data_IF_069031749618
#
_entry.id   IF_069031749618
#
_cell.length_a   1.000
_cell.length_b   1.000
_cell.length_c   1.000
_cell.angle_alpha   90.00
_cell.angle_beta   90.00
_cell.angle_gamma   90.00
#
_symmetry.space_group_name_H-M   'P 1'
#
loop_
_entity.id
_entity.type
_entity.pdbx_description
1 polymer ?
#
# COMPACT_ATOMS: atom_id res chain seq x y z
N UNK A 1 40.20 25.09 -40.42
CA UNK A 1 39.59 26.18 -40.62
C UNK A 1 38.04 25.69 -39.69
N UNK A 2 38.11 26.04 -38.55
CA UNK A 2 36.87 25.48 -37.82
C UNK A 2 35.16 26.12 -38.29
N UNK A 3 34.60 25.47 -38.79
CA UNK A 3 33.42 26.00 -39.35
C UNK A 3 32.64 26.88 -37.49
N UNK A 4 32.51 27.69 -37.78
CA UNK A 4 32.01 28.32 -36.49
C UNK A 4 30.34 28.56 -36.48
N UNK A 5 29.97 28.08 -36.11
CA UNK A 5 28.11 28.14 -36.25
C UNK A 5 27.76 29.07 -36.35
N UNK A 6 26.73 29.27 -37.72
CA UNK A 6 25.72 30.47 -37.72
C UNK A 6 25.25 31.26 -36.85
N UNK A 7 25.22 32.03 -36.52
CA UNK A 7 24.92 33.25 -35.40
C UNK A 7 23.03 32.99 -34.81
N UNK A 8 22.54 32.57 -36.20
CA UNK A 8 20.81 32.21 -35.50
C UNK A 8 21.48 31.01 -34.80
N UNK A 9 22.23 30.13 -34.82
CA UNK A 9 21.67 28.85 -34.38
C UNK A 9 22.22 29.08 -32.70
N UNK A 10 23.43 29.77 -32.66
CA UNK A 10 23.56 30.51 -31.42
C UNK A 10 22.25 30.88 -30.75
N UNK A 11 22.05 32.02 -31.18
CA UNK A 11 20.46 32.44 -30.81
C UNK A 11 19.67 31.58 -29.77
N UNK A 12 19.47 30.77 -31.26
CA UNK A 12 18.50 29.50 -30.84
C UNK A 12 18.55 28.33 -29.79
N UNK A 13 19.86 28.47 -29.33
CA UNK A 13 20.42 27.85 -28.34
C UNK A 13 20.78 27.90 -27.20
N UNK A 14 20.51 29.43 -27.37
CA UNK A 14 20.63 30.57 -26.07
C UNK A 14 19.06 30.54 -25.61
N UNK A 15 18.10 31.03 -26.41
CA UNK A 15 16.81 31.06 -26.10
C UNK A 15 16.22 29.59 -25.57
N UNK A 16 16.44 28.72 -26.40
CA UNK A 16 15.73 27.15 -25.49
C UNK A 16 16.60 27.02 -24.07
N UNK A 17 18.02 27.17 -24.16
CA UNK A 17 18.64 27.14 -22.12
C UNK A 17 18.01 28.11 -21.70
N UNK A 18 17.85 29.29 -21.68
CA UNK A 18 17.05 30.20 -20.82
C UNK A 18 15.27 29.83 -20.82
N UNK A 19 14.65 29.48 -21.96
CA UNK A 19 13.41 28.84 -21.80
C UNK A 19 13.37 27.72 -20.52
N UNK A 20 13.88 26.57 -21.12
CA UNK A 20 14.68 25.82 -20.10
C UNK A 20 14.98 26.19 -18.51
N UNK A 21 16.05 26.80 -18.57
CA UNK A 21 15.91 27.41 -17.26
C UNK A 21 14.39 28.31 -16.28
N UNK A 22 14.29 28.49 -17.17
CA UNK A 22 12.79 29.24 -16.73
C UNK A 22 11.93 28.45 -16.29
N UNK A 23 11.81 27.65 -16.98
CA UNK A 23 10.65 26.35 -16.98
C UNK A 23 11.09 25.63 -15.57
N UNK A 24 12.41 25.19 -15.45
CA UNK A 24 12.63 24.89 -14.20
C UNK A 24 12.27 25.64 -12.78
N UNK A 25 13.19 26.91 -13.09
CA UNK A 25 12.74 27.92 -12.03
C UNK A 25 11.28 28.39 -11.69
N UNK A 26 10.17 28.13 -12.13
CA UNK A 26 9.05 28.20 -12.00
C UNK A 26 8.72 26.91 -11.96
N UNK A 27 9.21 25.65 -12.43
CA UNK A 27 8.36 24.44 -11.59
C UNK A 27 9.03 24.23 -10.21
N UNK A 28 9.87 24.40 -9.79
CA UNK A 28 10.31 24.29 -8.44
C UNK A 28 9.54 25.22 -7.31
N UNK A 29 9.24 26.76 -8.12
CA UNK A 29 8.51 27.47 -6.90
C UNK A 29 7.12 26.28 -7.04
N UNK A 30 6.30 26.38 -8.06
CA UNK A 30 5.19 25.80 -8.05
C UNK A 30 5.36 24.53 -6.97
N UNK A 31 6.24 23.18 -7.48
CA UNK A 31 6.17 22.08 -6.84
C UNK A 31 6.53 22.57 -5.09
N UNK A 32 6.68 24.06 -4.75
CA UNK A 32 7.38 23.97 -3.56
C UNK A 32 8.57 23.48 -2.63
N UNK A 33 9.25 23.35 -3.81
CA UNK A 33 11.03 22.14 -3.33
C UNK A 33 11.81 22.75 -2.83
N UNK A 34 11.61 22.67 -1.19
CA UNK A 34 12.89 23.11 -0.24
C UNK A 34 13.60 21.77 0.20
N UNK A 35 14.73 22.45 -0.45
CA UNK A 35 15.74 21.27 -0.23
C UNK A 35 16.49 20.96 1.26
N UNK A 36 16.02 22.50 1.38
CA UNK A 36 17.03 23.00 3.14
C UNK A 36 16.28 21.99 3.97
N UNK A 37 14.85 21.71 3.61
CA UNK A 37 14.16 20.81 4.94
C UNK A 37 14.28 19.49 4.60
N UNK A 38 14.89 19.14 3.18
CA UNK A 38 14.97 17.61 3.21
C UNK A 38 16.42 17.33 3.69
N UNK A 39 17.68 18.08 3.99
CA UNK A 39 18.43 17.79 4.74
C UNK A 39 18.65 18.06 6.52
N UNK A 40 17.69 18.85 6.99
CA UNK A 40 17.47 19.44 7.91
C UNK A 40 17.07 18.12 8.65
N UNK A 41 15.67 17.17 7.88
CA UNK A 41 14.97 16.29 8.81
C UNK A 41 15.63 14.84 7.93
N UNK A 42 16.63 14.58 7.65
CA UNK A 42 17.41 13.67 7.50
C UNK A 42 17.20 12.82 8.65
N UNK A 43 17.57 13.19 9.39
CA UNK A 43 17.88 12.45 10.82
C UNK A 43 16.71 11.32 11.34
N UNK A 44 15.42 11.84 10.83
CA UNK A 44 13.93 11.90 11.28
C UNK A 44 13.81 10.39 9.80
N UNK A 45 14.62 10.99 8.86
CA UNK A 45 14.26 10.04 7.71
C UNK A 45 15.09 8.60 7.97
N UNK A 46 16.22 8.81 8.88
CA UNK A 46 17.48 7.89 9.50
C UNK A 46 16.53 7.11 9.75
N UNK A 47 15.93 7.14 11.27
CA UNK A 47 15.15 6.47 11.64
C UNK A 47 13.91 5.61 11.40
N UNK A 48 13.24 6.19 10.65
CA UNK A 48 12.16 5.72 9.89
C UNK A 48 12.88 4.63 8.68
N UNK A 49 14.32 5.08 7.48
CA UNK A 49 14.39 3.86 6.97
C UNK A 49 15.16 2.68 8.10
N UNK A 50 15.97 2.75 9.07
CA UNK A 50 16.90 2.17 9.86
C UNK A 50 15.40 1.10 10.45
N UNK A 51 14.27 1.16 10.17
CA UNK A 51 13.16 0.16 11.00
C UNK A 51 12.57 -0.17 9.97
N UNK A 52 12.29 -0.02 8.74
CA UNK A 52 12.05 -0.45 7.39
C UNK A 52 13.12 -1.56 6.82
N UNK A 53 14.49 -1.25 7.45
CA UNK A 53 15.32 -2.27 7.13
C UNK A 53 15.87 -3.45 8.12
N UNK A 54 15.00 -3.57 9.32
CA UNK A 54 14.60 -4.38 10.75
C UNK A 54 13.14 -4.72 10.57
N UNK A 55 12.88 -5.66 9.49
CA UNK A 55 11.34 -6.53 9.68
C UNK A 55 11.32 -7.22 10.57
N UNK A 56 10.35 -7.22 11.43
CA UNK A 56 9.38 -7.95 12.65
C UNK A 56 8.84 -9.18 12.15
N UNK A 57 10.12 -10.02 11.80
CA UNK A 57 9.62 -11.23 11.58
C UNK A 57 9.75 -12.45 12.16
N UNK A 58 10.35 -12.29 13.62
CA UNK A 58 10.65 -13.27 14.47
C UNK A 58 9.95 -12.63 15.91
N UNK A 59 9.11 -13.19 16.99
CA UNK A 59 8.77 -13.09 18.10
C UNK A 59 9.29 -13.91 18.89
N UNK A 60 9.20 -13.36 20.51
CA UNK A 60 9.39 -14.52 21.38
C UNK A 60 7.96 -14.04 22.68
N UNK A 61 7.29 -15.45 23.34
CA UNK A 61 6.27 -15.09 23.96
C UNK A 61 6.96 -13.79 24.97
N UNK A 62 6.16 -13.71 25.40
CA UNK A 62 6.32 -12.02 25.93
C UNK A 62 5.55 -12.34 27.45
N UNK A 63 5.92 -12.37 28.94
CA UNK A 63 6.02 -12.57 29.89
C UNK A 63 5.58 -11.16 30.27
N UNK A 64 4.39 -10.47 30.08
CA UNK A 64 4.04 -9.65 31.07
C UNK A 64 3.34 -9.57 32.19
N UNK A 65 4.22 -8.55 32.80
CA UNK A 65 3.87 -8.22 34.41
C UNK A 65 3.38 -6.80 34.91
N UNK A 66 2.00 -6.88 34.66
CA UNK A 66 0.88 -5.52 35.03
C UNK A 66 1.54 -5.05 36.47
N UNK A 67 1.41 -3.44 36.84
CA UNK A 67 1.79 -2.87 37.72
C UNK A 67 0.47 -2.13 37.36
N UNK A 68 -0.35 -1.29 38.37
CA UNK A 68 -1.08 -0.44 38.42
C UNK A 68 -0.75 0.43 39.54
N UNK A 69 -0.99 1.65 39.21
CA UNK A 69 -1.57 2.93 40.32
C UNK A 69 -2.16 3.72 39.79
N UNK A 70 -3.46 4.50 40.56
CA UNK A 70 -4.15 5.44 40.75
C UNK A 70 -3.78 6.46 40.36
N UNK A 71 -4.10 7.43 39.46
CA UNK A 71 -3.48 8.81 39.26
C UNK A 71 -4.68 9.81 39.03
N UNK A 72 -5.36 10.53 40.14
CA UNK A 72 -5.95 11.37 40.08
C UNK A 72 -5.97 12.76 39.27
N UNK A 73 -6.34 13.05 37.96
CA UNK A 73 -6.64 14.41 37.69
C UNK A 73 -8.10 14.83 37.48
N UNK A 74 -8.01 16.32 38.10
CA UNK A 74 -7.21 16.82 39.11
C UNK A 74 -6.88 16.38 40.25
N UNK A 75 -6.06 17.19 40.68
CA UNK A 75 -5.85 16.81 42.18
C UNK A 75 -6.98 17.19 43.31
N UNK A 76 -7.33 16.06 44.41
CA UNK A 76 -8.62 16.34 44.92
C UNK A 76 -9.56 15.95 44.39
N UNK A 77 -9.56 14.85 42.94
CA UNK A 77 -10.82 14.41 42.68
C UNK A 77 -11.14 12.90 43.07
N UNK A 78 -10.38 12.42 43.58
CA UNK A 78 -10.13 11.08 43.44
C UNK A 78 -9.20 10.73 45.09
N UNK A 79 -8.94 9.26 45.66
CA UNK A 79 -7.89 9.31 46.77
C UNK A 79 -6.73 9.18 45.58
N UNK A 80 -5.78 9.13 46.76
CA UNK A 80 -4.52 9.15 45.82
C UNK A 80 -4.28 7.66 45.78
N UNK A 81 -2.88 6.90 45.59
CA UNK A 81 -2.71 5.53 45.01
C UNK A 81 -1.80 5.34 46.45
N UNK A 82 -1.92 3.97 46.80
CA UNK A 82 -0.98 4.28 48.10
C UNK A 82 0.52 3.25 47.61
N UNK A 83 1.63 3.42 47.66
CA UNK A 83 2.80 3.03 47.22
C UNK A 83 3.05 1.62 47.59
N UNK A 84 3.14 1.02 47.33
CA UNK A 84 3.41 -0.35 47.00
C UNK A 84 5.06 -0.76 47.76
N UNK A 85 5.21 -1.38 49.06
CA UNK A 85 6.60 -1.33 49.42
C UNK A 85 7.89 -2.39 49.35
N UNK A 86 6.92 -3.53 48.86
CA UNK A 86 7.90 -4.54 48.46
C UNK A 86 7.53 -4.74 46.99
N UNK A 87 8.80 -5.28 46.18
CA UNK A 87 8.04 -6.23 44.98
C UNK A 87 8.27 -4.92 43.48
N UNK A 88 7.87 -5.24 42.29
CA UNK A 88 8.22 -4.30 41.19
C UNK A 88 6.63 -2.95 41.89
N UNK A 89 6.90 -2.08 41.15
CA UNK A 89 6.93 -1.06 41.93
C UNK A 89 7.07 0.42 41.36
N UNK A 90 5.86 1.34 41.02
CA UNK A 90 5.81 2.56 40.33
C UNK A 90 5.19 4.04 41.35
N UNK A 91 6.45 4.47 41.39
CA UNK A 91 6.46 5.84 41.86
C UNK A 91 6.58 6.98 41.01
N UNK A 92 5.67 8.22 41.40
CA UNK A 92 5.35 9.59 40.49
C UNK A 92 5.88 10.71 41.50
N UNK A 93 6.72 11.57 40.95
CA UNK A 93 7.14 12.77 41.28
C UNK A 93 6.23 13.85 42.30
N UNK A 94 4.91 13.64 41.86
CA UNK A 94 3.42 14.31 42.45
C UNK A 94 2.62 12.97 42.47
N UNK A 95 1.75 13.09 43.57
CA UNK A 95 0.51 12.32 43.92
C UNK A 95 -0.62 12.34 42.97
N UNK A 96 -0.79 13.51 42.14
CA UNK A 96 -1.58 14.36 41.51
C UNK A 96 -1.25 15.43 40.45
N UNK A 97 -2.30 15.41 39.52
CA UNK A 97 -1.69 16.60 38.92
C UNK A 97 -3.10 17.71 38.26
N UNK A 98 -2.94 18.52 37.87
CA UNK A 98 -4.09 19.29 36.79
C UNK A 98 -3.75 18.81 35.13
N UNK A 99 -4.61 19.16 34.76
CA UNK A 99 -4.60 18.79 33.65
C UNK A 99 -3.24 19.42 32.05
N UNK A 100 -2.60 18.84 31.89
CA UNK A 100 -1.84 19.70 31.14
C UNK A 100 -0.29 19.82 31.88
N UNK A 101 -0.20 19.52 33.25
CA UNK A 101 0.63 19.53 34.21
C UNK A 101 2.12 18.83 33.57
N UNK A 102 3.20 18.51 32.90
CA UNK A 102 4.34 17.38 33.25
C UNK A 102 4.50 16.85 34.89
N UNK A 103 4.48 15.04 34.83
CA UNK A 103 5.44 15.04 36.16
C UNK A 103 6.26 13.63 35.24
N UNK A 104 6.99 13.15 36.14
CA UNK A 104 7.65 11.83 36.14
C UNK A 104 7.04 10.61 36.65
N UNK A 105 7.21 9.55 35.89
CA UNK A 105 6.67 8.24 36.23
C UNK A 105 8.13 7.68 36.30
N UNK A 106 8.17 6.91 37.69
CA UNK A 106 9.72 5.72 37.69
C UNK A 106 9.08 4.54 38.29
N UNK A 107 9.64 3.33 37.97
CA UNK A 107 9.40 2.37 37.66
C UNK A 107 10.51 1.52 38.58
N UNK A 108 10.12 0.65 39.84
CA UNK A 108 11.63 -0.30 40.23
C UNK A 108 11.18 -1.58 40.70
N UNK A 109 12.34 -2.19 40.66
CA UNK A 109 12.18 -3.46 40.70
C UNK A 109 11.48 -4.15 39.83
N UNK A 110 11.62 -3.86 38.31
CA UNK A 110 11.25 -4.46 37.28
C UNK A 110 12.16 -5.26 36.79
N UNK A 111 11.50 -6.02 35.17
CA UNK A 111 12.65 -6.74 35.15
C UNK A 111 13.80 -6.33 34.36
N UNK A 112 15.36 -6.30 34.49
CA UNK A 112 16.19 -5.71 33.79
C UNK A 112 16.63 -5.94 32.20
N UNK A 113 16.47 -4.46 31.67
CA UNK A 113 16.86 -4.54 30.15
C UNK A 113 15.32 -5.06 29.04
N UNK A 114 14.05 -4.75 30.16
CA UNK A 114 12.77 -5.25 29.52
C UNK A 114 12.07 -3.90 28.82
N UNK A 115 11.34 -4.26 28.02
CA UNK A 115 10.49 -3.06 27.36
C UNK A 115 9.49 -2.95 27.79
N UNK A 116 9.06 -1.40 28.54
CA UNK A 116 8.17 -1.42 29.38
C UNK A 116 6.92 -0.50 28.35
N UNK A 117 6.01 -0.94 28.58
CA UNK A 117 4.46 -0.80 27.79
C UNK A 117 3.56 0.41 28.83
N UNK A 118 3.39 1.53 28.64
CA UNK A 118 3.26 2.44 29.64
C UNK A 118 1.73 2.80 29.14
N UNK A 119 0.54 2.14 29.66
CA UNK A 119 -1.07 2.51 29.67
C UNK A 119 -1.30 3.24 30.37
N UNK A 120 -2.65 4.40 30.11
CA UNK A 120 -3.50 4.44 31.21
C UNK A 120 -5.17 4.53 30.54
N UNK A 121 -5.22 3.83 31.73
CA UNK A 121 -6.77 3.05 31.74
C UNK A 121 -7.35 4.09 32.53
N UNK A 122 -8.55 4.82 31.45
CA UNK A 122 -9.44 5.89 31.67
C UNK A 122 -10.66 5.05 31.93
N UNK A 123 -11.30 5.17 32.81
CA UNK A 123 -12.44 5.04 33.35
C UNK A 123 -13.75 5.17 32.48
N UNK A 124 -14.46 4.23 31.48
CA UNK A 124 -15.79 4.13 30.76
C UNK A 124 -15.16 4.68 29.46
N UNK A 125 -13.75 5.09 28.89
CA UNK A 125 -12.88 5.23 27.89
C UNK A 125 -11.56 4.90 26.98
N UNK A 126 -11.19 3.40 27.96
CA UNK A 126 -10.90 2.27 27.64
C UNK A 126 -9.21 3.08 27.73
N UNK A 127 -8.14 2.58 27.07
CA UNK A 127 -6.76 2.92 27.45
C UNK A 127 -5.98 3.21 26.59
N UNK A 128 -5.39 4.35 26.72
CA UNK A 128 -4.59 5.03 26.29
C UNK A 128 -2.68 4.82 26.29
N UNK A 129 -2.29 4.16 25.11
CA UNK A 129 -1.27 3.71 24.90
C UNK A 129 0.02 4.80 25.02
N UNK A 130 1.32 5.02 25.56
CA UNK A 130 2.09 5.80 25.50
C UNK A 130 3.39 5.32 24.81
N UNK A 131 4.49 5.97 24.40
CA UNK A 131 5.54 5.52 24.05
C UNK A 131 6.41 4.33 24.99
N UNK A 132 7.36 3.31 24.58
CA UNK A 132 7.54 2.27 24.86
C UNK A 132 9.08 3.33 25.78
N UNK A 133 9.17 2.60 26.89
CA UNK A 133 10.43 3.05 27.41
C UNK A 133 11.21 1.88 27.84
N UNK A 134 12.61 1.54 28.14
CA UNK A 134 13.21 0.70 28.70
C UNK A 134 13.77 0.69 29.58
N UNK A 135 13.73 -0.19 30.52
CA UNK A 135 14.37 -0.49 32.15
C UNK A 135 16.19 -0.48 31.55
N UNK A 136 16.66 0.18 32.72
CA UNK A 136 17.65 -0.03 32.52
C UNK A 136 18.13 -1.68 33.62
N UNK A 137 20.15 -2.01 33.82
CA UNK A 137 20.87 -3.16 34.26
C UNK A 137 19.50 -3.23 35.55
N UNK A 138 19.22 -2.37 36.48
CA UNK A 138 18.74 -2.43 37.43
C UNK A 138 17.37 -2.55 37.97
N UNK A 139 16.17 -2.68 36.82
CA UNK A 139 15.01 -2.64 36.63
C UNK A 139 14.34 -1.45 36.92
N UNK A 140 15.27 -0.37 36.46
CA UNK A 140 14.25 1.25 36.93
C UNK A 140 14.54 1.48 35.95
N UNK A 141 13.34 2.67 35.65
CA UNK A 141 13.01 3.62 34.48
C UNK A 141 12.18 4.82 34.83
N UNK A 142 12.43 5.59 33.81
CA UNK A 142 12.09 6.87 34.52
C UNK A 142 11.67 7.35 33.21
N UNK A 143 10.53 7.96 33.00
CA UNK A 143 9.77 8.80 31.96
C UNK A 143 8.75 10.24 32.38
N UNK A 144 9.10 11.17 31.27
CA UNK A 144 8.62 12.67 31.90
C UNK A 144 6.92 12.24 31.02
N UNK A 145 5.93 12.48 31.62
CA UNK A 145 4.59 12.26 31.17
C UNK A 145 3.86 13.66 31.59
N UNK A 146 2.70 13.74 30.61
CA UNK A 146 2.35 15.08 30.60
C UNK A 146 0.37 14.56 31.16
N UNK A 147 0.03 15.07 31.86
CA UNK A 147 -1.36 14.50 32.29
C UNK A 147 -2.25 15.23 31.69
N UNK A 148 -2.63 13.95 30.69
CA UNK A 148 -3.78 14.48 29.46
C UNK A 148 -5.37 14.62 30.34
N UNK A 149 -5.78 15.57 29.37
CA UNK A 149 -7.24 15.93 29.85
C UNK A 149 -8.06 15.28 29.64
N UNK A 150 -7.86 13.74 28.42
CA UNK A 150 -8.47 13.04 28.37
C UNK A 150 -8.63 12.13 29.49
N UNK A 151 -7.60 11.92 30.39
CA UNK A 151 -7.25 10.47 31.81
C UNK A 151 -7.77 11.55 32.61
N UNK A 152 -8.99 12.37 32.71
CA UNK A 152 -9.57 13.27 33.74
C UNK A 152 -10.23 12.35 34.72
N UNK A 153 -10.41 12.28 36.23
CA UNK A 153 -11.27 11.46 36.71
C UNK A 153 -12.57 11.44 36.24
N UNK A 154 -13.04 10.25 36.00
CA UNK A 154 -14.83 10.19 35.53
C UNK A 154 -15.50 9.81 37.36
N UNK A 155 -16.31 10.45 37.62
CA UNK A 155 -17.52 9.77 38.55
C UNK A 155 -16.51 9.51 39.85
N UNK A 156 -15.56 10.43 40.17
CA UNK A 156 -15.22 9.93 41.46
C UNK A 156 -13.87 8.81 41.28
N UNK A 157 -13.89 8.02 40.59
CA UNK A 157 -13.51 7.06 39.78
C UNK A 157 -11.62 7.77 39.28
N UNK A 158 -10.52 7.57 39.58
CA UNK A 158 -9.05 8.20 39.24
C UNK A 158 -8.83 6.87 37.83
N UNK A 159 -8.51 7.65 36.98
CA UNK A 159 -7.60 6.92 35.83
C UNK A 159 -6.30 6.37 36.54
N UNK A 160 -6.11 5.08 36.12
CA UNK A 160 -5.04 4.63 36.68
C UNK A 160 -3.40 4.56 35.18
N UNK A 161 -2.61 4.57 35.78
CA UNK A 161 -1.16 4.44 34.87
C UNK A 161 -1.01 2.70 35.19
N UNK A 162 -0.85 1.92 34.12
CA UNK A 162 -0.60 0.70 33.69
C UNK A 162 0.66 0.75 33.16
N UNK A 163 1.45 -0.11 33.94
CA UNK A 163 2.79 -0.45 33.34
C UNK A 163 3.30 -2.41 33.24
N UNK A 164 3.35 -2.14 32.22
CA UNK A 164 3.41 -3.60 31.59
C UNK A 164 4.71 -3.80 31.39
N UNK A 165 5.57 -4.90 31.94
CA UNK A 165 7.27 -4.74 31.92
C UNK A 165 6.73 -6.49 30.83
N UNK A 166 7.46 -6.13 29.39
CA UNK A 166 7.41 -7.33 28.59
C UNK A 166 8.57 -7.77 28.47
N UNK A 167 9.03 -8.87 29.08
CA UNK A 167 9.62 -9.73 28.46
C UNK A 167 9.66 -11.09 27.45
N UNK A 168 11.19 -11.20 27.25
CA UNK A 168 10.88 -11.93 25.99
C UNK A 168 11.24 -13.08 26.92
N UNK A 169 10.06 -14.26 26.85
CA UNK A 169 10.36 -15.89 27.47
C UNK A 169 10.45 -17.00 25.84
N UNK A 170 11.08 -18.07 26.23
CA UNK A 170 10.55 -18.96 25.15
C UNK A 170 11.49 -19.14 24.03
N UNK A 171 11.20 -19.75 23.36
CA UNK A 171 11.41 -20.01 21.68
C UNK A 171 11.11 -19.22 20.61
N UNK A 172 12.30 -18.42 19.29
CA UNK A 172 11.55 -17.93 18.89
C UNK A 172 10.58 -18.20 17.72
N UNK A 173 9.38 -17.52 17.78
CA UNK A 173 8.15 -17.99 17.19
C UNK A 173 8.36 -16.43 15.62
N UNK A 174 7.42 -17.19 14.74
CA UNK A 174 6.94 -16.61 13.94
C UNK A 174 6.17 -15.41 14.12
N UNK A 175 6.67 -13.79 13.94
CA UNK A 175 6.06 -13.03 14.43
C UNK A 175 4.50 -13.11 14.23
N UNK A 176 3.81 -12.47 14.87
CA UNK A 176 2.15 -11.87 13.97
C UNK A 176 1.99 -11.28 12.98
N UNK A 177 2.57 -10.44 12.69
CA UNK A 177 2.75 -9.47 11.41
C UNK A 177 3.39 -10.09 10.37
N UNK A 178 3.92 -11.08 10.44
CA UNK A 178 4.40 -11.92 8.93
C UNK A 178 2.53 -12.60 8.93
N UNK A 179 2.34 -13.30 9.83
CA UNK A 179 1.16 -14.02 9.46
C UNK A 179 -0.20 -12.93 8.91
N UNK A 180 -0.43 -11.89 9.50
CA UNK A 180 -1.21 -10.31 8.95
C UNK A 180 -0.71 -10.07 7.50
N UNK A 181 0.62 -9.95 7.04
CA UNK A 181 1.37 -9.99 6.21
C UNK A 181 0.68 -10.89 4.79
N UNK A 182 1.24 -11.60 5.30
CA UNK A 182 1.10 -13.18 4.38
C UNK A 182 -0.30 -13.53 3.95
N UNK A 183 -1.78 -13.30 4.72
CA UNK A 183 -3.13 -13.49 4.69
C UNK A 183 -3.60 -11.57 3.86
N UNK A 184 -2.70 -10.85 4.63
CA UNK A 184 -3.05 -9.37 3.11
C UNK A 184 -2.31 -9.66 1.61
N UNK A 185 -1.48 -10.24 1.66
CA UNK A 185 -0.71 -10.29 0.30
C UNK A 185 -1.37 -11.27 -0.58
N UNK A 186 -2.22 -12.67 0.44
CA UNK A 186 -3.17 -13.54 -0.44
C UNK A 186 -4.11 -12.80 -0.88
N UNK A 187 -4.92 -11.79 0.07
CA UNK A 187 -6.15 -10.54 -0.87
C UNK A 187 -5.98 -9.91 -1.91
N UNK A 188 -4.67 -9.66 -1.85
CA UNK A 188 -3.72 -8.61 -2.70
C UNK A 188 -3.58 -9.49 -4.29
N UNK A 189 -2.88 -10.65 -3.74
CA UNK A 189 -2.55 -11.05 -5.33
C UNK A 189 -4.37 -12.02 -5.83
N UNK A 190 -5.13 -12.49 -5.04
CA UNK A 190 -6.22 -12.67 -5.33
C UNK A 190 -7.01 -11.70 -6.10
N UNK A 191 -7.34 -10.76 -5.50
CA UNK A 191 -7.82 -9.49 -5.89
C UNK A 191 -7.33 -9.32 -8.15
N UNK A 192 -6.04 -9.33 -7.90
CA UNK A 192 -5.38 -9.29 -8.79
C UNK A 192 -5.76 -10.26 -10.16
N UNK A 193 -5.81 -11.49 -9.36
CA UNK A 193 -6.10 -12.36 -10.23
C UNK A 193 -7.40 -12.69 -10.82
N UNK A 194 -8.46 -12.60 -10.29
CA UNK A 194 -10.02 -12.77 -10.14
C UNK A 194 -10.43 -11.06 -11.09
N UNK A 195 -9.88 -9.98 -10.72
CA UNK A 195 -9.78 -8.92 -11.94
C UNK A 195 -9.38 -9.42 -13.28
N UNK A 196 -8.32 -9.70 -13.68
CA UNK A 196 -7.68 -9.98 -14.70
C UNK A 196 -8.64 -10.97 -15.41
N UNK A 197 -9.00 -11.97 -14.65
CA UNK A 197 -9.52 -13.07 -15.30
C UNK A 197 -11.09 -12.95 -15.54
N UNK A 198 -11.78 -12.16 -14.71
CA UNK A 198 -12.95 -11.43 -15.67
C UNK A 198 -12.98 -10.69 -16.50
N UNK A 199 -12.00 -9.91 -15.98
CA UNK A 199 -11.68 -8.86 -17.25
C UNK A 199 -11.27 -9.20 -18.64
N UNK A 200 -11.15 -10.58 -18.78
CA UNK A 200 -10.24 -10.88 -19.97
C UNK A 200 -11.47 -11.96 -20.57
N UNK A 201 -12.95 -12.78 -19.77
CA UNK A 201 -13.67 -13.05 -20.25
C UNK A 201 -14.58 -11.74 -20.79
N UNK A 202 -14.82 -10.70 -20.57
CA UNK A 202 -15.18 -9.58 -21.08
C UNK A 202 -14.86 -9.40 -21.64
N UNK A 203 -12.94 -8.98 -22.25
CA UNK A 203 -11.94 -8.07 -22.94
C UNK A 203 -12.80 -8.75 -24.49
N UNK A 204 -12.51 -10.12 -24.67
CA UNK A 204 -12.51 -11.16 -25.50
C UNK A 204 -13.68 -10.86 -26.43
N UNK A 205 -15.09 -10.87 -26.14
CA UNK A 205 -15.94 -10.05 -27.00
C UNK A 205 -15.85 -8.87 -27.33
N UNK A 206 -15.57 -7.82 -26.13
CA UNK A 206 -15.47 -6.81 -26.54
C UNK A 206 -14.22 -6.42 -27.66
N UNK A 207 -13.24 -7.24 -27.80
CA UNK A 207 -12.12 -7.22 -28.68
C UNK A 207 -12.41 -7.29 -30.27
N UNK A 208 -13.03 -8.37 -30.29
CA UNK A 208 -13.88 -8.30 -31.42
C UNK A 208 -14.90 -7.27 -32.11
N UNK A 209 -15.38 -7.11 -31.74
CA UNK A 209 -16.46 -5.85 -31.99
C UNK A 209 -15.84 -4.20 -32.07
N UNK A 210 -14.54 -3.93 -31.18
CA UNK A 210 -13.29 -3.40 -31.33
C UNK A 210 -12.40 -3.56 -32.39
N UNK A 211 -12.48 -4.53 -33.48
CA UNK A 211 -11.38 -4.88 -34.60
C UNK A 211 -12.16 -4.27 -35.88
N UNK A 212 -11.47 -3.75 -36.34
CA UNK A 212 -11.87 -2.72 -37.66
C UNK A 212 -12.24 -3.87 -38.58
N UNK A 213 -10.82 -4.89 -39.17
CA UNK A 213 -11.27 -5.77 -39.97
C UNK A 213 -12.10 -6.60 -40.00
N UNK A 214 -13.08 -7.24 -38.51
CA UNK A 214 -14.55 -7.65 -38.34
C UNK A 214 -15.54 -6.69 -38.68
N UNK A 215 -15.14 -5.72 -37.70
CA UNK A 215 -16.31 -5.19 -37.79
C UNK A 215 -17.10 -3.84 -37.99
N UNK A 216 -16.34 -3.55 -38.71
CA UNK A 216 -16.61 -2.38 -40.24
C UNK A 216 -16.45 -2.91 -41.28
N UNK A 217 -18.14 -3.59 -41.50
CA UNK A 217 -18.84 -3.89 -42.44
C UNK A 217 -20.25 -3.34 -42.76
N UNK A 218 -20.25 -2.36 -43.45
CA UNK A 218 -21.38 -1.68 -43.84
C UNK A 218 -21.84 -0.59 -42.69
N UNK A 219 -23.12 0.25 -42.72
CA UNK A 219 -23.28 1.12 -41.40
C UNK A 219 -23.42 1.03 -40.24
N UNK A 220 -23.92 -0.07 -39.66
CA UNK A 220 -24.14 -0.89 -38.18
C UNK A 220 -23.23 -0.87 -37.39
N UNK A 221 -22.03 -2.03 -38.71
CA UNK A 221 -20.87 -2.43 -38.32
C UNK A 221 -19.88 -1.28 -37.96
N UNK A 222 -20.26 -0.14 -38.43
CA UNK A 222 -19.18 0.93 -38.40
C UNK A 222 -19.00 1.61 -37.22
N UNK A 223 -20.73 1.64 -37.10
CA UNK A 223 -21.30 2.35 -35.67
C UNK A 223 -20.73 1.60 -34.55
N UNK A 224 -21.25 0.39 -34.35
CA UNK A 224 -20.26 -0.56 -33.04
C UNK A 224 -19.19 -0.19 -32.89
N UNK A 225 -18.09 -0.31 -34.32
CA UNK A 225 -17.39 -0.28 -33.96
C UNK A 225 -15.98 0.80 -33.35
N UNK A 226 -17.03 2.31 -33.75
CA UNK A 226 -16.68 3.33 -33.03
C UNK A 226 -17.31 4.10 -31.75
N UNK A 227 -18.51 3.29 -31.36
CA UNK A 227 -18.93 3.09 -30.17
C UNK A 227 -17.69 2.48 -29.03
N UNK A 228 -17.71 1.25 -29.61
CA UNK A 228 -17.04 0.22 -28.35
C UNK A 228 -15.27 0.74 -28.36
N UNK A 229 -14.84 1.14 -29.43
CA UNK A 229 -13.49 1.73 -29.50
C UNK A 229 -13.45 2.90 -28.90
N UNK A 230 -14.38 3.77 -28.82
CA UNK A 230 -14.32 4.96 -28.04
C UNK A 230 -14.50 4.70 -26.27
N UNK A 231 -15.53 3.81 -26.25
CA UNK A 231 -15.83 3.41 -24.64
C UNK A 231 -14.74 2.86 -24.21
N UNK A 232 -13.51 1.63 -24.85
CA UNK A 232 -12.43 1.24 -24.29
C UNK A 232 -11.02 2.15 -24.11
N UNK A 233 -11.22 3.09 -24.64
CA UNK A 233 -10.26 4.69 -24.94
C UNK A 233 -10.95 5.33 -23.89
N UNK A 234 -11.86 5.74 -23.78
CA UNK A 234 -12.29 6.63 -22.29
C UNK A 234 -11.92 5.73 -21.18
N UNK A 235 -12.84 4.23 -21.29
CA UNK A 235 -12.66 3.65 -19.92
C UNK A 235 -10.63 3.69 -19.51
N UNK A 236 -9.60 3.08 -20.22
CA UNK A 236 -8.67 3.18 -20.06
C UNK A 236 -7.72 4.25 -20.01
N UNK A 237 -8.56 5.26 -20.21
CA UNK A 237 -7.71 6.43 -19.99
C UNK A 237 -8.12 7.29 -17.95
N UNK A 238 -8.67 6.21 -17.51
CA UNK A 238 -8.64 6.60 -16.05
C UNK A 238 -8.14 5.69 -15.33
N UNK A 239 -7.18 6.45 -14.35
CA UNK A 239 -6.36 5.65 -13.65
C UNK A 239 -7.03 5.12 -12.57
N UNK A 240 -6.10 3.01 -12.32
CA UNK A 240 -7.11 2.64 -11.77
C UNK A 240 -7.37 3.20 -10.03
N UNK A 241 -6.69 3.71 -9.70
CA UNK A 241 -6.69 4.18 -8.08
C UNK A 241 -7.94 5.23 -7.85
N UNK A 242 -7.88 6.24 -9.50
CA UNK A 242 -8.68 7.41 -9.15
C UNK A 242 -10.25 6.13 -9.50
N UNK A 243 -10.72 5.31 -10.17
CA UNK A 243 -11.47 4.45 -10.82
C UNK A 243 -11.89 3.35 -9.02
N UNK A 244 -10.95 3.20 -8.37
CA UNK A 244 -11.09 2.73 -7.30
C UNK A 244 -11.58 3.46 -6.03
N UNK A 245 -10.93 4.83 -6.17
CA UNK A 245 -11.68 5.61 -5.09
C UNK A 245 -12.89 5.91 -5.34
N UNK A 246 -13.72 6.14 -6.38
CA UNK A 246 -15.22 5.80 -6.78
C UNK A 246 -16.11 5.40 -6.47
N UNK A 247 -15.35 3.51 -6.69
CA UNK A 247 -16.53 2.94 -6.53
C UNK A 247 -16.02 2.57 -4.95
N UNK A 248 -15.08 3.03 -4.23
CA UNK A 248 -14.72 3.12 -2.60
C UNK A 248 -16.05 4.14 -1.95
N UNK A 249 -16.51 4.83 -2.50
CA UNK A 249 -17.21 5.95 -2.27
C UNK A 249 -19.07 5.14 -2.42
N UNK A 250 -18.87 4.05 -3.10
CA UNK A 250 -20.27 3.83 -3.60
C UNK A 250 -20.32 2.55 -2.84
N UNK A 251 -19.54 1.96 -2.78
CA UNK A 251 -19.49 0.26 -2.02
C UNK A 251 -19.64 0.09 -0.39
N UNK A 252 -18.48 1.20 0.21
CA UNK A 252 -17.54 1.48 0.94
C UNK A 252 -16.15 0.88 0.90
N UNK A 253 -15.57 1.13 1.73
CA UNK A 253 -14.16 0.52 1.49
C UNK A 253 -13.72 -0.62 1.97
N UNK A 254 -13.12 -1.87 1.28
CA UNK A 254 -12.51 -2.89 1.24
C UNK A 254 -11.76 -3.66 -0.02
N UNK A 255 -12.05 -4.80 -0.46
CA UNK A 255 -11.19 -5.56 -1.41
C UNK A 255 -12.33 -5.59 -2.20
N UNK A 256 -13.49 -5.72 -2.52
CA UNK A 256 -14.61 -5.86 -3.27
C UNK A 256 -15.01 -4.38 -4.53
N UNK A 257 -14.59 -3.20 -3.78
CA UNK A 257 -14.20 -1.83 -4.77
C UNK A 257 -12.98 -1.93 -5.50
N UNK A 258 -12.14 -2.30 -4.63
CA UNK A 258 -11.12 -2.26 -5.37
C UNK A 258 -10.83 -3.24 -6.71
N UNK A 259 -11.54 -4.66 -6.56
CA UNK A 259 -11.12 -5.67 -7.44
C UNK A 259 -12.37 -5.05 -8.64
N UNK A 260 -13.33 -4.54 -8.42
CA UNK A 260 -14.19 -3.81 -9.36
C UNK A 260 -13.45 -3.01 -10.43
N UNK A 261 -12.89 -2.22 -9.28
CA UNK A 261 -12.19 -0.77 -10.57
C UNK A 261 -10.88 -1.76 -10.99
N UNK A 262 -9.89 -2.88 -10.62
CA UNK A 262 -9.15 -3.28 -11.75
C UNK A 262 -9.42 -4.27 -12.71
N UNK A 263 -10.96 -4.77 -13.02
CA UNK A 263 -11.49 -5.59 -13.83
C UNK A 263 -12.05 -4.52 -14.88
N UNK A 264 -12.73 -3.55 -14.02
CA UNK A 264 -13.46 -2.58 -15.58
C UNK A 264 -11.89 -1.86 -16.05
N UNK A 265 -10.94 -1.58 -15.22
CA UNK A 265 -9.50 -0.71 -16.46
C UNK A 265 -9.24 -1.25 -17.34
N UNK A 266 -8.96 -2.75 -16.47
CA UNK A 266 -7.97 -3.87 -17.06
C UNK A 266 -9.38 -4.28 -18.27
N UNK A 267 -10.34 -4.98 -18.28
CA UNK A 267 -11.08 -5.24 -19.19
C UNK A 267 -10.81 -4.42 -20.56
N UNK A 268 -10.69 -2.82 -20.26
CA UNK A 268 -10.36 -1.78 -21.50
C UNK A 268 -9.12 -2.03 -22.09
N UNK A 269 -8.19 -2.08 -21.11
CA UNK A 269 -6.98 -2.09 -21.63
C UNK A 269 -6.51 -2.93 -22.79
N UNK A 270 -7.23 -4.55 -21.93
CA UNK A 270 -7.24 -5.97 -22.65
C UNK A 270 -8.11 -6.10 -24.16
N UNK A 271 -8.78 -5.33 -23.90
CA UNK A 271 -9.86 -5.03 -24.75
C UNK A 271 -9.25 -4.70 -25.93
N UNK A 272 -8.78 -3.04 -25.66
CA UNK A 272 -7.69 -2.53 -26.60
C UNK A 272 -6.87 -3.08 -27.24
N UNK A 273 -6.05 -4.16 -26.30
CA UNK A 273 -4.78 -4.96 -26.70
C UNK A 273 -5.19 -5.82 -27.76
N UNK A 274 -6.08 -6.56 -27.45
CA UNK A 274 -6.91 -7.73 -27.51
C UNK A 274 -7.31 -7.42 -29.35
N UNK A 275 -7.90 -6.43 -29.50
CA UNK A 275 -8.33 -5.64 -30.96
C UNK A 275 -7.12 -5.31 -31.74
N UNK A 276 -6.26 -4.82 -31.14
CA UNK A 276 -5.13 -4.52 -32.15
C UNK A 276 -4.42 -5.91 -32.51
N UNK A 277 -4.77 -6.93 -31.41
CA UNK A 277 -3.90 -8.50 -31.93
C UNK A 277 -4.43 -8.89 -32.79
N UNK A 278 -6.10 -8.47 -33.20
CA UNK A 278 -6.81 -9.29 -33.87
C UNK A 278 -6.75 -8.25 -35.43
N UNK A 279 -6.95 -7.50 -35.53
CA UNK A 279 -6.28 -6.22 -36.75
C UNK A 279 -5.34 -6.87 -36.87
N UNK A 280 -3.97 -7.15 -36.64
CA UNK A 280 -2.55 -7.43 -37.26
C UNK A 280 -2.22 -9.13 -37.18
N UNK A 281 -3.56 -9.69 -37.56
CA UNK A 281 -3.11 -11.28 -38.26
C UNK A 281 -3.02 -11.46 -39.41
N UNK A 282 -2.01 -12.18 -39.95
CA UNK A 282 -1.66 -12.56 -41.30
C UNK A 282 -2.71 -13.20 -42.25
N UNK A 283 -3.43 -12.12 -43.11
CA UNK A 283 -3.98 -12.55 -44.21
C UNK A 283 -3.80 -14.01 -44.53
N UNK A 284 -2.84 -14.45 -44.93
CA UNK A 284 -1.77 -15.74 -46.23
C UNK A 284 -3.19 -16.48 -45.21
N UNK A 285 -2.98 -17.25 -44.24
CA UNK A 285 -3.45 -18.53 -43.44
C UNK A 285 -5.56 -18.93 -43.90
N UNK A 286 -5.23 -17.05 -43.72
CA UNK A 286 -7.08 -16.96 -43.86
C UNK A 286 -7.60 -17.43 -45.50
N UNK A 287 -6.79 -16.25 -46.51
CA UNK A 287 -6.79 -16.95 -47.41
C UNK A 287 -6.51 -18.44 -48.43
N UNK A 288 -5.43 -19.20 -47.53
CA UNK A 288 -5.73 -20.40 -47.96
C UNK A 288 -6.82 -21.29 -47.50
N UNK A 289 -6.71 -20.93 -46.30
CA UNK A 289 -8.26 -21.90 -45.86
C UNK A 289 -9.81 -21.81 -46.50
N UNK A 290 -9.89 -20.41 -47.32
CA UNK A 290 -11.35 -19.87 -48.49
C UNK A 290 -11.06 -20.89 -49.12
N UNK A 291 -10.03 -20.37 -49.89
CA UNK A 291 -9.26 -21.33 -51.61
C UNK A 291 -10.03 -22.64 -50.98
N UNK A 292 -9.73 -23.31 -49.81
CA UNK A 292 -10.27 -25.18 -49.90
C UNK A 292 -11.79 -25.07 -49.61
N UNK A 293 -12.46 -24.22 -49.80
CA UNK A 293 -13.87 -23.95 -49.77
C UNK A 293 -14.80 -24.18 -47.81
N UNK A 294 -13.35 -23.84 -47.02
CA UNK A 294 -13.82 -23.84 -45.82
C UNK A 294 -14.73 -22.94 -45.29
N UNK A 295 -15.77 -23.84 -44.49
CA UNK A 295 -16.91 -22.18 -44.18
C UNK A 295 -15.77 -21.55 -43.05
N UNK A 296 -16.96 -19.98 -42.53
CA UNK A 296 -16.67 -18.86 -41.41
C UNK A 296 -15.64 -19.43 -40.12
N UNK A 297 -16.43 -20.73 -39.52
CA UNK A 297 -16.25 -21.18 -38.60
C UNK A 297 -15.02 -22.02 -38.61
N UNK A 298 -14.78 -22.67 -39.69
CA UNK A 298 -13.50 -23.35 -39.70
C UNK A 298 -12.28 -22.61 -39.94
N UNK A 299 -12.19 -20.98 -40.74
CA UNK A 299 -11.80 -20.29 -41.09
C UNK A 299 -10.98 -19.89 -39.80
N UNK A 300 -12.17 -19.35 -38.93
CA UNK A 300 -11.52 -18.72 -37.63
C UNK A 300 -10.99 -19.58 -36.92
N UNK A 301 -11.38 -21.23 -36.77
CA UNK A 301 -10.86 -21.86 -35.70
C UNK A 301 -9.51 -22.28 -35.86
N UNK A 302 -9.77 -22.85 -37.41
CA UNK A 302 -7.99 -23.20 -38.31
C UNK A 302 -7.34 -22.20 -38.31
N UNK A 303 -7.09 -20.75 -38.67
CA UNK A 303 -6.62 -19.75 -38.93
C UNK A 303 -6.23 -18.71 -38.13
N UNK A 304 -7.50 -18.08 -37.39
CA UNK A 304 -7.41 -16.99 -36.76
C UNK A 304 -7.03 -17.42 -35.49
N UNK A 305 -7.69 -18.40 -34.43
CA UNK A 305 -7.62 -18.51 -32.86
C UNK A 305 -5.82 -18.81 -32.53
N UNK A 306 -5.45 -19.71 -33.90
CA UNK A 306 -3.79 -20.71 -33.79
C UNK A 306 -3.05 -18.93 -34.05
N UNK A 307 -3.19 -17.79 -34.14
CA UNK A 307 -2.48 -16.31 -34.13
C UNK A 307 -2.81 -15.97 -33.34
N UNK A 308 -4.18 -15.28 -33.04
CA UNK A 308 -4.27 -14.34 -31.58
C UNK A 308 -3.67 -15.25 -30.34
N UNK A 309 -4.02 -16.34 -29.91
CA UNK A 309 -3.98 -17.17 -28.93
C UNK A 309 -2.85 -16.80 -27.85
N UNK A 310 -1.55 -16.93 -28.46
CA UNK A 310 -0.03 -16.88 -28.41
C UNK A 310 -0.24 -15.31 -27.11
N UNK A 311 -0.44 -13.90 -28.61
CA UNK A 311 -0.70 -12.45 -27.89
C UNK A 311 -1.95 -12.39 -26.70
N UNK A 312 -2.76 -12.89 -26.65
CA UNK A 312 -3.75 -12.92 -25.70
C UNK A 312 -3.36 -13.42 -24.36
N UNK A 313 -2.93 -14.81 -24.70
CA UNK A 313 -2.12 -15.32 -23.26
C UNK A 313 -0.86 -14.14 -22.68
N UNK A 314 -0.40 -13.82 -23.70
CA UNK A 314 0.70 -12.86 -23.00
C UNK A 314 0.54 -11.84 -22.40
N UNK A 315 -0.78 -11.16 -23.47
CA UNK A 315 -1.32 -9.60 -22.08
C UNK A 315 -1.94 -9.93 -21.30
N UNK A 316 -2.45 -11.41 -21.00
CA UNK A 316 -3.42 -11.94 -19.82
C UNK A 316 -2.06 -11.77 -18.76
N UNK A 317 -1.09 -12.39 -19.23
CA UNK A 317 -0.05 -12.86 -17.78
C UNK A 317 0.96 -11.19 -17.64
N UNK A 318 0.77 -10.34 -19.11
CA UNK A 318 1.25 -8.95 -18.32
C UNK A 318 0.27 -7.60 -17.59
N UNK A 319 -1.06 -8.06 -17.96
CA UNK A 319 -1.82 -7.86 -16.48
C UNK A 319 -1.88 -8.12 -15.67
N UNK A 320 -1.66 -9.70 -15.22
CA UNK A 320 -1.38 -10.21 -13.77
C UNK A 320 -0.55 -9.86 -13.04
N UNK A 321 0.76 -9.40 -13.48
CA UNK A 321 1.80 -8.23 -12.68
C UNK A 321 1.77 -7.41 -12.46
N UNK A 322 1.10 -6.95 -13.62
CA UNK A 322 0.34 -5.35 -13.52
C UNK A 322 -0.18 -5.20 -12.45
N UNK A 323 -1.25 -5.64 -12.05
CA UNK A 323 -2.10 -5.50 -11.50
C UNK A 323 -2.26 -5.87 -10.19
N UNK A 324 -1.33 -7.03 -9.72
CA UNK A 324 -0.83 -7.54 -8.28
C UNK A 324 -0.25 -6.00 -7.81
N UNK A 325 0.96 -5.05 -8.78
CA UNK A 325 1.36 -4.18 -8.54
C UNK A 325 -0.03 -3.11 -8.22
N UNK A 326 -0.82 -2.59 -9.06
CA UNK A 326 -1.89 -1.81 -8.85
C UNK A 326 -2.65 -2.38 -7.71
N UNK A 327 -3.16 -3.32 -7.11
CA UNK A 327 -3.80 -3.40 -6.12
C UNK A 327 -3.04 -3.34 -4.86
N UNK A 328 -2.07 -3.52 -4.59
CA UNK A 328 -0.77 -3.26 -3.70
C UNK A 328 -1.53 -1.47 -3.43
N UNK A 329 -1.16 -0.24 -4.57
CA UNK A 329 -1.47 0.96 -4.77
C UNK A 329 -2.80 0.83 -4.04
N UNK A 330 -4.01 0.29 -4.50
CA UNK A 330 -5.46 0.46 -4.34
C UNK A 330 -5.42 0.18 -3.11
N UNK A 331 -4.74 -0.68 -2.30
CA UNK A 331 -4.82 -0.93 -1.08
C UNK A 331 -4.63 0.11 0.07
N UNK A 332 -4.08 1.39 -0.14
CA UNK A 332 -3.79 2.78 0.30
C UNK A 332 -4.88 3.34 0.37
N UNK A 333 -5.61 3.49 -0.72
CA UNK A 333 -6.85 4.44 -0.65
C UNK A 333 -8.17 3.31 0.32
N UNK A 334 -7.40 2.28 0.69
CA UNK A 334 -8.55 1.59 1.30
C UNK A 334 -9.71 0.43 0.58
N UNK A 335 -8.95 -0.07 -0.33
CA UNK A 335 -9.17 -1.35 -1.05
C UNK A 335 -8.69 -2.60 -0.50
N UNK A 336 -8.28 -2.42 0.90
CA UNK A 336 -7.87 -3.65 1.44
C UNK A 336 -6.41 -4.26 0.88
N UNK A 337 -6.13 -5.44 0.87
CA UNK A 337 -4.89 -6.34 0.84
C UNK A 337 -3.89 -5.45 1.59
N UNK A 338 -2.54 -5.99 1.26
CA UNK A 338 -1.11 -5.74 1.52
C UNK A 338 -0.82 -3.83 1.73
N UNK A 339 -1.32 -3.13 0.96
CA UNK A 339 -1.53 -1.49 0.63
C UNK A 339 -2.24 -1.12 1.88
N UNK A 340 -3.28 -1.64 2.41
CA UNK A 340 -4.36 -1.33 3.47
C UNK A 340 -3.45 -1.42 5.03
N UNK A 341 -3.04 -2.71 5.05
CA UNK A 341 -1.88 -3.00 5.94
C UNK A 341 -1.00 -1.90 6.56
N UNK A 342 -0.20 -1.94 5.39
CA UNK A 342 1.13 -1.21 5.31
C UNK A 342 0.82 0.24 5.13
N UNK A 343 -0.64 1.01 4.77
CA UNK A 343 -0.75 2.17 5.41
C UNK A 343 -1.51 1.93 6.87
N UNK A 344 -1.87 1.30 7.47
CA UNK A 344 -2.43 1.68 8.88
C UNK A 344 -1.04 1.45 9.49
N UNK A 345 0.37 0.40 9.03
CA UNK A 345 1.60 0.30 10.12
C UNK A 345 1.88 1.87 9.96
N UNK A 346 2.06 2.17 8.94
CA UNK A 346 2.91 3.53 8.73
C UNK A 346 2.05 4.74 9.39
N UNK A 347 0.63 5.06 9.06
CA UNK A 347 0.24 5.81 10.51
C UNK A 347 -0.20 5.71 11.77
N UNK A 348 0.63 4.40 12.49
CA UNK A 348 0.42 3.97 13.38
C UNK A 348 2.05 4.40 14.51
N UNK A 349 2.35 4.92 14.91
CA UNK A 349 3.87 5.87 15.47
C UNK A 349 4.97 4.86 15.86
N UNK A 350 3.79 2.97 16.03
CA UNK A 350 4.90 1.90 16.26
C UNK A 350 5.02 1.23 15.48
N UNK A 351 4.40 1.41 14.57
CA UNK A 351 3.98 0.19 13.17
C UNK A 351 5.40 0.31 12.04
N UNK A 352 6.70 0.90 12.25
CA UNK A 352 7.23 1.07 11.42
C UNK A 352 7.99 -0.79 10.92
N UNK A 353 8.75 -0.59 11.88
CA UNK A 353 9.19 -2.34 12.02
C UNK A 353 7.97 -3.61 10.95
N UNK A 354 6.76 -3.29 11.69
CA UNK A 354 5.64 -3.74 10.51
C UNK A 354 5.70 -3.33 9.61
N UNK A 355 5.89 -2.29 8.90
CA UNK A 355 5.99 -1.78 8.15
C UNK A 355 6.72 -2.38 6.77
N UNK A 356 8.05 -2.44 7.48
CA UNK A 356 8.80 -2.68 7.20
C UNK A 356 8.79 -4.10 6.65
N UNK A 357 7.94 -5.28 7.19
CA UNK A 357 7.87 -6.71 6.82
C UNK A 357 6.67 -6.74 5.83
N UNK A 358 5.56 -5.93 5.90
CA UNK A 358 5.05 -5.60 4.30
C UNK A 358 5.50 -5.29 3.14
N UNK A 359 6.45 -3.72 3.60
CA UNK A 359 7.37 -3.38 1.85
C UNK A 359 8.08 -4.61 1.46
N UNK A 360 8.77 -5.68 2.32
CA UNK A 360 9.69 -6.62 1.91
C UNK A 360 8.65 -7.72 1.09
N UNK A 361 7.87 -8.07 1.89
CA UNK A 361 6.90 -9.31 1.37
C UNK A 361 6.34 -8.50 -0.06
N UNK A 362 6.23 -7.38 -0.45
CA UNK A 362 5.45 -6.85 -1.42
C UNK A 362 6.70 -6.81 -2.62
N UNK A 363 7.33 -6.44 -2.22
CA UNK A 363 9.28 -6.80 -3.04
C UNK A 363 9.53 -7.52 -3.15
N UNK A 364 9.07 -8.80 -2.59
CA UNK A 364 9.75 -10.30 -2.83
C UNK A 364 8.56 -10.94 -3.49
N UNK A 365 7.11 -10.68 -3.60
CA UNK A 365 6.13 -11.25 -4.33
C UNK A 365 6.06 -10.39 -5.74
N UNK A 366 6.05 -9.02 -5.86
CA UNK A 366 6.41 -8.64 -7.26
C UNK A 366 7.84 -9.53 -8.19
N UNK A 367 8.54 -9.36 -7.33
CA UNK A 367 10.03 -9.78 -8.02
C UNK A 367 9.74 -11.19 -8.37
N UNK A 368 8.77 -12.01 -7.62
CA UNK A 368 8.57 -13.22 -8.09
C UNK A 368 7.34 -13.17 -9.21
N UNK A 369 6.91 -12.92 -9.12
CA UNK A 369 5.48 -12.27 -10.47
C UNK A 369 6.47 -11.82 -11.55
N UNK A 370 7.17 -10.66 -11.41
CA UNK A 370 7.91 -10.47 -12.92
C UNK A 370 8.41 -11.96 -13.10
N UNK A 371 9.73 -12.82 -12.41
CA UNK A 371 10.50 -13.61 -13.21
C UNK A 371 9.54 -14.89 -13.71
N UNK A 372 8.71 -14.59 -12.54
CA UNK A 372 7.53 -15.93 -13.40
C UNK A 372 6.43 -15.79 -14.72
N UNK A 373 6.10 -13.99 -14.75
CA UNK A 373 5.94 -13.73 -16.06
C UNK A 373 6.59 -13.55 -17.37
N UNK A 374 7.76 -13.31 -17.22
CA UNK A 374 8.86 -13.58 -17.57
C UNK A 374 9.06 -14.79 -18.11
N UNK A 375 9.17 -15.81 -17.85
CA UNK A 375 9.81 -17.27 -17.86
C UNK A 375 8.38 -18.17 -18.75
N UNK A 376 7.04 -17.42 -18.35
CA UNK A 376 5.64 -18.16 -18.98
C UNK A 376 5.93 -17.59 -20.26
N UNK A 377 5.97 -16.05 -20.47
CA UNK A 377 6.13 -15.46 -22.19
C UNK A 377 6.93 -16.01 -22.64
N UNK A 378 8.51 -16.33 -22.09
CA UNK A 378 9.20 -16.85 -23.36
C UNK A 378 9.28 -18.17 -23.83
N UNK A 379 8.04 -18.93 -22.86
CA UNK A 379 7.73 -20.41 -23.70
C UNK A 379 6.85 -20.26 -24.70
N UNK A 380 6.08 -19.25 -24.47
CA UNK A 380 5.16 -18.97 -25.33
C UNK A 380 5.02 -18.21 -26.45
N UNK A 381 6.52 -17.39 -26.90
CA UNK A 381 6.73 -16.95 -27.82
C UNK A 381 8.15 -18.29 -28.46
#
# INVERSE_FOLDING_TARGET
MKNRPPVWRIVLTTILIAMGVAIVGFSTRVSQIDFIRLFRDAPKAKALVTSFLTPDLTTRDLQTTTIEMPFPIPCGSAPNGTPIKSGPRLSTSVPCAAAKDSFTLEGFNLAPNAQIAIRWDIPKKGKLTLPYVNTDASGHFSAQLDAKQIAATVDGVASSIQVDSLVPMGNLKVSQSVKDVLEAMFVTIFMALLSTTVATIIAIPLSFLAASNITRRGAVGTTAYYITRSFLNIIRSYDPLVMATVFAFWLGFGPFPGTLALTVVTTASLGKMFSEAVENIDPGPIEALQATGSNRLQTVVYSVVPQIVPDFVSYIIYHWDINVRISTVIGFVGGGGIGYYLSTQINSMIGYHKAGTAIWAIVAVVWAMDFLSAEVRKRLA
#
